data_IF_582187077599
#
_entry.id   IF_582187077599
#
_cell.length_a   1.000
_cell.length_b   1.000
_cell.length_c   1.000
_cell.angle_alpha   90.00
_cell.angle_beta   90.00
_cell.angle_gamma   90.00
#
_symmetry.space_group_name_H-M   'P 1'
#
loop_
_entity.id
_entity.type
_entity.pdbx_description
1 polymer ?
#
# COMPACT_ATOMS: atom_id res chain seq x y z
N UNK A 1 0.08 -21.83 4.91
CA UNK A 1 0.80 -22.06 3.14
C UNK A 1 0.81 -20.62 3.32
N UNK A 2 1.34 -19.62 2.54
CA UNK A 2 1.87 -18.56 2.21
C UNK A 2 1.55 -18.49 -0.04
N UNK A 3 0.64 -18.41 -0.39
CA UNK A 3 0.13 -18.67 -1.75
C UNK A 3 1.23 -17.72 -2.66
N UNK A 4 1.70 -16.88 -1.96
CA UNK A 4 3.13 -15.74 -2.88
C UNK A 4 4.07 -15.49 -2.14
N UNK A 5 4.72 -16.59 -1.48
CA UNK A 5 5.51 -16.18 -0.34
C UNK A 5 6.99 -15.48 -0.99
N UNK A 6 7.18 -16.67 -2.30
CA UNK A 6 8.46 -15.81 -2.97
C UNK A 6 8.14 -14.94 -4.27
N UNK A 7 7.49 -13.97 -3.78
CA UNK A 7 6.37 -12.76 -5.61
C UNK A 7 6.90 -12.02 -4.47
N UNK A 8 7.62 -10.84 -5.60
CA UNK A 8 7.91 -9.55 -5.36
C UNK A 8 7.16 -8.95 -6.54
N UNK A 9 6.75 -7.94 -5.61
CA UNK A 9 5.54 -6.70 -6.57
C UNK A 9 5.76 -5.21 -6.23
N UNK A 10 6.19 -4.46 -7.80
CA UNK A 10 6.03 -3.31 -7.19
C UNK A 10 4.52 -2.65 -7.25
N UNK A 11 4.36 -1.67 -6.70
CA UNK A 11 2.72 -1.35 -6.31
C UNK A 11 3.00 0.43 -6.59
N UNK A 12 2.78 0.61 -7.87
CA UNK A 12 3.00 1.66 -8.10
C UNK A 12 1.56 2.36 -8.39
N UNK A 13 0.78 1.80 -7.58
CA UNK A 13 -1.21 2.24 -7.35
C UNK A 13 -0.99 3.37 -6.33
N UNK A 14 -2.09 4.13 -6.46
CA UNK A 14 -2.72 4.91 -5.55
C UNK A 14 -4.52 4.93 -5.28
N UNK A 15 -4.42 5.94 -4.35
CA UNK A 15 -6.05 5.83 -3.90
C UNK A 15 -6.20 4.35 -3.11
N UNK A 16 -7.16 3.95 -3.61
CA UNK A 16 -7.97 2.70 -2.72
C UNK A 16 -8.03 1.44 -3.81
N UNK A 17 -8.35 1.02 -5.34
CA UNK A 17 -8.37 -0.24 -5.61
C UNK A 17 -6.96 -0.52 -5.13
N UNK A 18 -6.08 0.02 -6.46
CA UNK A 18 -4.76 -0.52 -6.24
C UNK A 18 -3.75 -0.98 -5.38
N UNK A 19 -3.92 0.18 -4.10
CA UNK A 19 -3.35 -0.58 -2.74
C UNK A 19 -4.09 -1.40 -2.16
N UNK A 20 -5.44 -1.34 -2.10
CA UNK A 20 -6.41 -2.48 -1.70
C UNK A 20 -6.21 -3.98 -2.43
N UNK A 21 -5.39 -3.93 -3.67
CA UNK A 21 -5.42 -5.30 -4.23
C UNK A 21 -4.39 -5.49 -3.70
N UNK A 22 -3.04 -4.63 -3.79
CA UNK A 22 -1.23 -4.98 -3.51
C UNK A 22 -2.01 -5.03 -1.72
N UNK A 23 -2.01 -4.67 -0.71
CA UNK A 23 -2.47 -5.11 0.17
C UNK A 23 -3.37 -6.66 0.79
N UNK A 24 -3.79 -7.16 0.08
CA UNK A 24 -4.09 -8.69 -0.39
C UNK A 24 -3.09 -9.44 -0.58
N UNK A 25 -2.52 -8.85 -1.92
CA UNK A 25 -1.14 -9.94 -2.32
C UNK A 25 -0.20 -10.02 -0.65
N UNK A 26 0.38 -8.70 -0.16
CA UNK A 26 0.87 -8.69 0.90
C UNK A 26 0.60 -9.69 1.83
N UNK A 27 -0.51 -10.08 1.98
CA UNK A 27 -1.72 -10.63 2.76
C UNK A 27 -1.59 -12.67 2.43
N UNK A 28 -1.50 -12.38 1.26
CA UNK A 28 -1.41 -13.98 0.88
C UNK A 28 0.53 -14.54 1.03
N UNK A 29 1.48 -13.72 0.74
CA UNK A 29 2.85 -13.99 1.23
C UNK A 29 4.10 -13.18 0.44
N UNK A 30 2.83 -12.33 -0.55
CA UNK A 30 3.67 -11.46 -1.79
C UNK A 30 4.80 -10.37 -0.81
N UNK A 31 6.20 -10.09 -1.61
CA UNK A 31 7.05 -8.78 -1.16
C UNK A 31 6.43 -7.61 -1.60
N UNK A 32 5.48 -6.66 -1.16
CA UNK A 32 5.01 -5.77 -1.85
C UNK A 32 5.96 -4.28 -2.01
N UNK A 33 6.26 -3.73 -2.62
CA UNK A 33 7.29 -2.76 -2.67
C UNK A 33 6.62 -1.38 -3.40
N UNK A 34 6.15 -0.68 -2.01
CA UNK A 34 5.58 0.53 -2.49
C UNK A 34 6.38 1.34 -3.08
N UNK A 35 5.85 1.59 -4.27
CA UNK A 35 6.66 3.03 -5.23
C UNK A 35 5.57 4.33 -4.94
N UNK A 36 6.04 5.31 -4.39
CA UNK A 36 5.26 6.63 -4.36
C UNK A 36 6.23 7.61 -4.97
N UNK A 37 5.55 8.86 -4.80
CA UNK A 37 6.32 10.27 -5.56
C UNK A 37 6.77 11.08 -4.85
N UNK A 38 8.41 11.19 -4.52
CA UNK A 38 9.16 11.36 -4.04
C UNK A 38 8.48 13.56 -3.27
N UNK A 39 8.56 13.30 -1.87
CA UNK A 39 8.07 14.71 -1.31
C UNK A 39 6.76 14.83 -1.51
N UNK A 40 6.05 13.69 -2.21
CA UNK A 40 4.51 13.94 -2.00
C UNK A 40 3.43 12.57 -1.36
N UNK A 41 3.93 11.40 -1.61
CA UNK A 41 3.73 10.27 -1.37
C UNK A 41 2.35 9.97 -2.22
N UNK A 42 1.64 8.93 -2.12
CA UNK A 42 -0.04 8.60 -2.21
C UNK A 42 -0.50 9.56 -1.68
N UNK A 43 -1.28 10.27 -2.47
CA UNK A 43 -2.46 11.63 -1.75
C UNK A 43 -3.17 11.19 -0.98
N UNK A 44 -3.46 9.61 -0.48
CA UNK A 44 -4.58 9.04 0.39
C UNK A 44 -3.80 9.62 1.58
N UNK A 45 -2.35 9.85 1.76
CA UNK A 45 -1.71 10.25 3.08
C UNK A 45 -2.26 11.78 3.83
N UNK A 46 -2.73 12.34 3.12
CA UNK A 46 -3.29 13.93 3.32
C UNK A 46 -4.32 13.63 3.69
N UNK A 47 -6.13 12.70 3.42
CA UNK A 47 -7.14 12.34 3.70
C UNK A 47 -7.02 11.55 4.77
N UNK A 48 -7.96 12.40 5.95
CA UNK A 48 -8.70 12.20 6.89
C UNK A 48 -9.77 11.16 6.91
N UNK A 49 -9.67 10.58 8.06
CA UNK A 49 -8.93 11.06 9.30
C UNK A 49 -7.98 10.80 9.98
N UNK A 50 -6.98 11.88 10.53
CA UNK A 50 -5.49 10.94 10.79
C UNK A 50 -5.82 10.83 12.32
N UNK A 51 -4.84 10.09 12.33
CA UNK A 51 -4.74 9.47 13.68
C UNK A 51 -4.20 10.62 14.74
N UNK A 52 -4.73 10.95 15.79
CA UNK A 52 -4.01 11.43 17.46
C UNK A 52 -5.35 12.33 17.93
N UNK A 53 -4.89 13.06 18.77
CA UNK A 53 -5.93 13.77 19.70
C UNK A 53 -6.35 15.01 18.59
N UNK A 54 -5.82 15.37 17.55
CA UNK A 54 -7.14 16.48 16.69
C UNK A 54 -6.89 15.98 15.54
N UNK A 55 -7.81 14.64 15.62
CA UNK A 55 -8.07 14.30 14.24
C UNK A 55 -6.47 14.27 13.18
#
# INVERSE_FOLDING_TARGET
MEPLKDIKVLAVTVYLAGPFCSMNLARMGAEVIKVEIPGKGDPVRGNGPFAGPKG
#
